data_IF_824783039416
#
_entry.id   IF_824783039416
#
_cell.length_a   1.000
_cell.length_b   1.000
_cell.length_c   1.000
_cell.angle_alpha   90.00
_cell.angle_beta   90.00
_cell.angle_gamma   90.00
#
_symmetry.space_group_name_H-M   'P 1'
#
loop_
_entity.id
_entity.type
_entity.pdbx_description
1 polymer ?
#
# COMPACT_ATOMS: atom_id res chain seq x y z
N UNK A 1 9.86 3.71 -8.20
CA UNK A 1 9.04 3.28 -6.83
C UNK A 1 7.50 3.09 -7.38
N UNK A 2 7.22 4.10 -7.60
CA UNK A 2 5.62 3.47 -8.32
C UNK A 2 5.22 2.51 -8.41
N UNK A 3 5.76 1.80 -9.57
CA UNK A 3 5.93 0.88 -10.41
C UNK A 3 6.04 -0.81 -9.95
N UNK A 4 6.93 -0.55 -8.56
CA UNK A 4 7.26 -1.88 -7.87
C UNK A 4 6.33 -1.85 -7.56
N UNK A 5 5.87 -0.75 -6.38
CA UNK A 5 4.53 -1.16 -5.15
C UNK A 5 3.07 -1.18 -6.07
N UNK A 6 3.54 -0.73 -7.44
CA UNK A 6 1.84 -1.73 -8.22
C UNK A 6 1.92 -2.54 -8.15
N UNK A 7 3.36 -3.52 -8.73
CA UNK A 7 3.24 -4.51 -9.17
C UNK A 7 3.30 -5.61 -7.60
N UNK A 8 3.39 -5.28 -6.59
CA UNK A 8 3.50 -5.94 -5.19
C UNK A 8 1.97 -5.92 -4.82
N UNK A 9 0.76 -4.78 -4.99
CA UNK A 9 -0.61 -4.78 -4.59
C UNK A 9 -1.00 -5.86 -5.70
N UNK A 10 -0.91 -5.60 -7.15
CA UNK A 10 -1.27 -6.41 -7.80
C UNK A 10 -1.24 -7.90 -7.78
N UNK A 11 0.24 -8.13 -7.20
CA UNK A 11 0.31 -9.65 -6.64
C UNK A 11 -0.62 -9.99 -5.38
N UNK A 12 -0.58 -9.31 -4.69
CA UNK A 12 -1.15 -9.61 -3.24
C UNK A 12 -2.79 -9.47 -3.13
N UNK A 13 -3.41 -8.86 -4.36
CA UNK A 13 -4.85 -8.39 -3.91
C UNK A 13 -5.04 -8.02 -5.88
N UNK A 14 -5.42 -8.83 -6.03
CA UNK A 14 -5.77 -9.25 -7.62
C UNK A 14 -7.09 -8.81 -8.18
N UNK A 15 -8.12 -8.38 -7.63
CA UNK A 15 -9.50 -7.84 -8.21
C UNK A 15 -9.77 -6.28 -7.79
N UNK A 16 -8.36 -5.67 -7.18
CA UNK A 16 -8.69 -4.56 -7.04
C UNK A 16 -7.77 -3.54 -8.27
N UNK A 17 -8.81 -2.56 -8.24
CA UNK A 17 -8.53 -1.29 -9.07
C UNK A 17 -7.31 -0.76 -8.36
N UNK A 18 -6.12 -0.34 -8.96
CA UNK A 18 -5.26 0.39 -7.74
C UNK A 18 -4.72 1.19 -8.61
N UNK A 19 -5.62 2.01 -9.86
CA UNK A 19 -5.60 3.29 -10.38
C UNK A 19 -6.75 4.17 -9.30
N UNK A 20 -7.64 3.62 -8.59
CA UNK A 20 -8.16 4.50 -7.82
C UNK A 20 -7.33 5.27 -6.21
N UNK A 21 -7.35 6.39 -6.27
CA UNK A 21 -6.45 7.43 -5.46
C UNK A 21 -7.57 7.26 -4.12
N UNK A 22 -8.63 6.17 -3.95
CA UNK A 22 -9.04 6.38 -2.97
C UNK A 22 -9.64 5.08 -2.11
N UNK A 23 -8.72 4.42 -2.60
CA UNK A 23 -8.66 3.00 -1.91
C UNK A 23 -9.37 2.48 -0.47
N UNK A 24 -8.73 3.45 0.06
CA UNK A 24 -9.64 3.57 1.35
C UNK A 24 -10.89 3.87 1.96
N UNK A 25 -10.90 5.35 1.67
CA UNK A 25 -12.13 5.68 1.59
C UNK A 25 -13.19 5.29 0.89
N UNK A 26 -13.30 4.65 -0.52
CA UNK A 26 -13.85 3.86 -0.99
C UNK A 26 -14.14 2.31 -0.22
N UNK A 27 -12.94 1.79 0.42
CA UNK A 27 -13.35 0.67 0.84
C UNK A 27 -13.51 -0.52 -0.30
N UNK A 28 -12.37 -0.03 -1.17
CA UNK A 28 -11.45 -0.90 -1.92
C UNK A 28 -10.42 -1.77 -1.25
N UNK A 29 -10.11 -0.83 -0.56
CA UNK A 29 -8.96 -2.32 0.59
C UNK A 29 -9.77 -2.35 1.76
N UNK A 30 -9.74 -3.32 2.84
CA UNK A 30 -10.52 -3.98 3.54
C UNK A 30 -9.38 -3.85 4.44
N UNK A 31 -9.21 -3.95 5.97
CA UNK A 31 -8.43 -4.50 6.70
C UNK A 31 -7.50 -5.28 6.35
N UNK A 32 -7.87 -6.41 6.03
CA UNK A 32 -6.91 -7.94 5.51
C UNK A 32 -6.10 -7.67 4.94
N UNK A 33 -7.05 -7.16 3.82
CA UNK A 33 -6.06 -6.93 2.38
C UNK A 33 -5.06 -5.93 2.70
N UNK A 34 -5.31 -4.91 3.52
CA UNK A 34 -4.26 -3.76 3.84
C UNK A 34 -3.13 -4.55 4.59
N UNK A 35 -3.34 -5.33 5.59
CA UNK A 35 -2.24 -5.88 6.29
C UNK A 35 -1.40 -6.70 5.91
N UNK A 36 -2.17 -7.56 4.86
CA UNK A 36 -1.33 -8.33 3.88
C UNK A 36 0.22 -7.56 2.68
N UNK A 37 -0.75 -6.18 2.55
CA UNK A 37 -0.29 -5.33 1.64
C UNK A 37 1.04 -5.18 2.70
N UNK A 38 0.57 -4.41 3.57
CA UNK A 38 1.91 -3.66 4.26
C UNK A 38 2.96 -4.51 4.82
N UNK A 39 2.35 -5.62 5.04
CA UNK A 39 3.27 -7.16 4.67
C UNK A 39 4.29 -6.96 4.17
N UNK A 40 3.37 -7.20 2.39
CA UNK A 40 4.63 -7.49 1.91
C UNK A 40 5.45 -6.32 0.93
N UNK A 41 5.12 -5.34 1.56
CA UNK A 41 5.92 -4.10 0.86
C UNK A 41 6.62 -4.14 2.09
N UNK A 42 6.83 -4.22 2.84
CA UNK A 42 7.64 -4.37 4.28
C UNK A 42 8.93 -5.20 4.40
N UNK A 43 8.50 -6.40 3.28
CA UNK A 43 9.43 -7.66 3.62
C UNK A 43 10.13 -6.62 1.64
N UNK A 44 9.02 -6.07 0.98
CA UNK A 44 10.20 -6.64 -0.56
C UNK A 44 10.62 -5.31 -0.41
N UNK A 45 10.68 -4.49 0.62
CA UNK A 45 11.59 -2.96 0.45
C UNK A 45 12.62 -2.60 1.58
N UNK A 46 12.36 -3.99 2.31
CA UNK A 46 13.39 -3.94 3.93
C UNK A 46 12.85 -2.75 4.40
N UNK A 47 11.94 -2.14 4.75
CA UNK A 47 11.58 -0.76 5.46
C UNK A 47 10.90 -1.46 6.51
N UNK A 48 10.66 -0.59 7.91
CA UNK A 48 9.91 -0.80 9.19
C UNK A 48 8.78 -0.06 8.86
N UNK A 49 7.78 0.17 8.57
CA UNK A 49 6.38 0.99 8.79
C UNK A 49 5.57 0.89 9.91
N UNK A 50 5.49 1.74 10.94
CA UNK A 50 4.75 1.98 12.12
C UNK A 50 3.48 1.85 11.93
N UNK A 51 2.65 1.05 12.73
CA UNK A 51 1.44 1.83 12.70
C UNK A 51 0.55 2.90 12.49
N UNK A 52 1.39 3.93 13.46
CA UNK A 52 0.65 5.09 12.93
C UNK A 52 0.56 5.44 11.93
N UNK A 53 1.19 5.17 10.96
CA UNK A 53 1.57 5.40 9.22
C UNK A 53 0.83 4.91 8.70
N UNK A 54 -0.33 3.81 8.94
CA UNK A 54 -1.06 3.07 8.74
C UNK A 54 -2.71 4.13 8.11
N UNK A 55 -2.64 4.45 7.29
CA UNK A 55 -3.78 5.90 7.94
C UNK A 55 -4.16 5.81 5.98
N UNK A 56 -5.36 6.35 6.25
CA UNK A 56 -6.06 6.53 4.71
C UNK A 56 -5.60 7.74 3.47
N UNK A 57 -4.79 8.55 4.52
CA UNK A 57 -3.91 9.19 3.88
C UNK A 57 -2.83 8.68 3.06
N UNK A 58 -1.98 7.55 3.59
CA UNK A 58 -0.99 7.02 3.32
C UNK A 58 -1.22 5.44 2.16
N UNK A 59 -2.24 5.19 2.19
CA UNK A 59 -2.63 3.82 1.74
C UNK A 59 -4.01 4.30 0.86
N UNK A 60 -4.14 5.43 0.24
CA UNK A 60 -5.76 5.99 -0.82
C UNK A 60 -5.48 5.44 -1.98
N UNK A 61 -3.94 5.48 -2.44
CA UNK A 61 -3.60 5.49 -3.58
C UNK A 61 -2.27 4.51 -3.69
N UNK A 62 -1.23 4.48 -5.13
CA UNK A 62 -0.50 3.68 -4.99
C UNK A 62 1.17 4.80 -5.07
N UNK A 63 0.42 5.80 -5.52
CA UNK A 63 1.82 6.75 -4.94
C UNK A 63 2.03 7.64 -3.62
N UNK A 64 0.92 8.01 -2.52
CA UNK A 64 0.92 7.88 -1.32
C UNK A 64 1.44 6.58 -0.84
N UNK A 65 1.20 5.49 -0.66
CA UNK A 65 2.20 4.06 -0.68
C UNK A 65 4.03 4.50 -1.04
N UNK A 66 3.80 4.56 -2.10
CA UNK A 66 5.37 5.23 -2.50
C UNK A 66 6.30 6.07 -1.79
N UNK A 67 5.39 6.94 -1.82
CA UNK A 67 6.11 8.25 -1.00
C UNK A 67 6.59 7.75 0.19
N UNK A 68 4.99 6.88 1.00
CA UNK A 68 5.62 6.93 2.32
C UNK A 68 6.80 5.50 2.50
N UNK A 69 6.64 4.50 1.57
CA UNK A 69 7.71 3.82 1.37
C UNK A 69 9.48 4.51 1.37
N UNK A 70 9.59 5.58 0.13
CA UNK A 70 10.63 6.04 0.35
C UNK A 70 10.94 6.92 1.67
N UNK A 71 10.01 7.45 2.39
CA UNK A 71 10.70 8.25 3.90
C UNK A 71 11.04 7.04 4.77
N UNK A 72 10.72 6.11 4.46
CA UNK A 72 11.69 5.12 5.68
C UNK A 72 12.75 4.06 4.88
N UNK A 73 12.78 4.55 4.04
CA UNK A 73 13.64 3.91 3.71
C UNK A 73 15.09 4.13 4.01
#
# INVERSE_FOLDING_TARGET
MEEKVLAICEEVCENIDFSSKTLIDDKKLDSVSLLALISALMDEFDVDIPYKEVTPENFNSVEAMARLIEAYQ
#
